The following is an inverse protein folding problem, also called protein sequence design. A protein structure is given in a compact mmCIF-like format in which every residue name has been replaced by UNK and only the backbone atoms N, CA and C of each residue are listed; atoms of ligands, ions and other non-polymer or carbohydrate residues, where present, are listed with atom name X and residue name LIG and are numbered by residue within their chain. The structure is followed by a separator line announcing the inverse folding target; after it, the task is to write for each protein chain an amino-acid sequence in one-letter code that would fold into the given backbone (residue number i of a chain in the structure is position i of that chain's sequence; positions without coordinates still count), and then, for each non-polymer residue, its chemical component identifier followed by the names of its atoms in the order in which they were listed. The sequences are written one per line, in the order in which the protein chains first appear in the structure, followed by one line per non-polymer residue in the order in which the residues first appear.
data_IF_876685617804
#
_entry.id   IF_876685617804
#
_cell.length_a   1.000
_cell.length_b   1.000
_cell.length_c   1.000
_cell.angle_alpha   90.00
_cell.angle_beta   90.00
_cell.angle_gamma   90.00
#
_symmetry.space_group_name_H-M   'P 1'
#
loop_
_entity.id
_entity.type
_entity.pdbx_description
1 polymer ?
#
# COMPACT_ATOMS: atom_id res chain seq x y z
N UNK A 1 34.41 7.51 5.11
CA UNK A 1 32.78 8.07 4.87
C UNK A 1 31.76 7.46 5.75
N UNK A 2 31.13 8.31 6.54
CA UNK A 2 30.33 8.07 7.63
C UNK A 2 28.94 7.53 7.30
N UNK A 3 28.42 6.36 7.47
CA UNK A 3 27.10 5.43 7.27
C UNK A 3 25.86 6.31 7.36
N UNK A 4 26.09 7.68 8.18
CA UNK A 4 25.13 8.54 8.11
C UNK A 4 24.74 9.60 6.98
N UNK A 5 25.91 10.10 6.09
CA UNK A 5 26.49 10.47 5.27
C UNK A 5 26.08 9.90 3.48
N UNK A 6 26.01 8.44 3.89
CA UNK A 6 25.51 7.70 2.68
C UNK A 6 23.84 7.73 2.70
N UNK A 7 23.17 7.34 3.63
CA UNK A 7 22.03 7.80 4.07
C UNK A 7 21.41 8.63 3.90
N UNK A 8 22.10 10.12 4.19
CA UNK A 8 21.10 11.36 3.70
C UNK A 8 21.81 11.64 2.36
N UNK A 9 22.58 11.39 1.61
CA UNK A 9 22.59 11.03 -0.10
C UNK A 9 21.38 10.42 -0.27
N UNK A 10 21.26 9.18 -0.08
CA UNK A 10 20.40 8.76 -0.45
C UNK A 10 18.45 8.78 -0.35
N UNK A 11 18.47 9.47 0.41
CA UNK A 11 17.29 9.96 1.05
C UNK A 11 16.60 11.36 0.20
N UNK A 12 18.21 12.05 -0.16
CA UNK A 12 18.33 13.04 -0.96
C UNK A 12 17.92 13.10 -2.22
N UNK A 13 18.38 12.00 -2.14
CA UNK A 13 18.60 11.35 -3.68
C UNK A 13 17.01 11.12 -4.41
N UNK A 14 16.02 9.95 -3.26
CA UNK A 14 15.11 9.63 -3.04
C UNK A 14 14.04 10.88 -3.39
N UNK A 15 13.70 11.85 -2.35
CA UNK A 15 12.92 13.03 -1.80
C UNK A 15 13.39 13.77 -3.41
N UNK A 16 14.52 14.28 -4.60
CA UNK A 16 14.76 14.82 -5.23
C UNK A 16 13.30 13.86 -6.76
N UNK A 17 14.13 12.42 -6.89
CA UNK A 17 13.15 11.67 -7.78
C UNK A 17 11.53 11.95 -7.68
N UNK A 18 11.23 11.69 -6.23
CA UNK A 18 10.13 11.72 -6.19
C UNK A 18 9.17 13.23 -6.13
N UNK A 19 9.90 14.06 -5.87
CA UNK A 19 9.91 15.72 -6.07
C UNK A 19 9.36 15.97 -7.97
N UNK A 20 10.32 15.07 -8.87
CA UNK A 20 10.67 15.14 -10.35
C UNK A 20 9.47 15.12 -10.79
N UNK A 21 8.97 13.48 -10.42
CA UNK A 21 7.91 13.02 -10.44
C UNK A 21 6.55 13.45 -10.05
N UNK A 22 5.96 14.00 -9.03
CA UNK A 22 5.18 14.63 -8.20
C UNK A 22 4.73 16.07 -9.28
N UNK A 23 5.58 16.91 -9.70
CA UNK A 23 6.02 17.67 -10.38
C UNK A 23 5.39 17.94 -12.28
N UNK A 24 5.95 16.66 -12.61
CA UNK A 24 5.53 16.16 -13.80
C UNK A 24 4.22 15.77 -13.80
N UNK A 25 3.59 14.80 -12.98
CA UNK A 25 2.45 14.22 -12.92
C UNK A 25 1.35 15.58 -12.56
N UNK A 26 1.68 16.33 -12.38
CA UNK A 26 0.87 17.74 -11.82
C UNK A 26 0.63 18.80 -13.28
N UNK A 27 2.10 18.67 -13.47
CA UNK A 27 1.57 19.29 -15.19
C UNK A 27 0.53 18.07 -16.05
N UNK A 28 1.18 17.46 -16.50
CA UNK A 28 -0.13 16.55 -17.36
C UNK A 28 -0.97 16.53 -16.71
N UNK A 29 -1.64 16.47 -15.44
CA UNK A 29 -3.20 16.99 -14.90
C UNK A 29 -3.75 18.05 -15.49
N UNK A 30 -2.99 19.19 -15.24
CA UNK A 30 -3.25 20.39 -15.96
C UNK A 30 -3.57 20.71 -17.03
N UNK A 31 -2.73 19.71 -17.65
CA UNK A 31 -2.96 19.59 -19.55
C UNK A 31 -3.94 18.77 -20.42
N UNK A 32 -4.54 17.95 -19.07
CA UNK A 32 -5.45 16.64 -19.49
C UNK A 32 -6.98 17.76 -19.67
N UNK A 33 -7.51 17.57 -20.77
CA UNK A 33 -9.19 18.43 -20.98
C UNK A 33 -9.70 17.97 -19.71
N UNK A 34 -10.64 18.58 -19.30
CA UNK A 34 -11.94 18.69 -18.06
C UNK A 34 -12.77 17.63 -18.74
N UNK A 35 -12.58 17.16 -20.13
CA UNK A 35 -14.00 16.04 -20.52
C UNK A 35 -13.27 14.84 -20.24
N UNK A 36 -11.65 14.51 -20.38
CA UNK A 36 -11.28 13.18 -20.01
C UNK A 36 -11.26 12.86 -18.71
N UNK A 37 -11.38 11.35 -18.28
CA UNK A 37 -11.38 10.94 -17.07
C UNK A 37 -9.77 10.72 -16.85
N UNK A 38 -9.21 11.46 -15.44
CA UNK A 38 -8.11 11.20 -15.00
C UNK A 38 -7.60 9.95 -14.43
N UNK A 39 -6.39 9.37 -14.34
CA UNK A 39 -6.56 7.86 -14.08
C UNK A 39 -5.90 7.59 -12.80
N UNK A 40 -6.96 6.40 -12.24
CA UNK A 40 -7.32 6.35 -11.20
C UNK A 40 -5.90 5.82 -10.72
N UNK A 41 -4.95 6.21 -10.59
CA UNK A 41 -3.62 5.47 -9.55
C UNK A 41 -3.50 6.52 -8.43
N UNK A 42 -2.64 6.25 -7.31
CA UNK A 42 -2.65 6.70 -5.73
C UNK A 42 -2.06 7.89 -6.21
N UNK A 43 -0.97 8.55 -7.33
CA UNK A 43 -0.73 9.70 -7.11
C UNK A 43 -1.58 10.20 -7.78
N UNK A 44 -2.55 10.41 -8.81
CA UNK A 44 -3.51 10.83 -9.03
C UNK A 44 -4.40 11.46 -8.14
N UNK A 45 -4.74 10.61 -7.22
CA UNK A 45 -5.41 11.13 -6.20
C UNK A 45 -5.19 11.66 -5.40
N UNK A 46 -3.69 11.68 -4.68
CA UNK A 46 -2.93 12.15 -4.00
C UNK A 46 -2.84 13.51 -4.26
N UNK A 47 -2.81 13.87 -5.34
CA UNK A 47 -2.59 15.20 -6.14
C UNK A 47 -3.85 16.20 -6.32
N UNK A 48 -4.92 15.21 -6.30
CA UNK A 48 -6.24 15.90 -6.74
C UNK A 48 -7.12 16.07 -5.41
N UNK A 49 -6.94 15.25 -4.08
CA UNK A 49 -7.34 14.95 -2.87
C UNK A 49 -7.84 16.77 -2.67
N UNK A 50 -8.70 16.76 -1.93
CA UNK A 50 -9.38 18.08 -1.38
C UNK A 50 -9.84 19.22 -2.67
N UNK A 51 -9.55 18.65 -3.76
CA UNK A 51 -10.03 19.50 -4.76
C UNK A 51 -10.87 19.45 -6.05
N UNK A 52 -11.37 20.27 -6.51
CA UNK A 52 -12.59 19.86 -7.31
C UNK A 52 -12.62 18.60 -8.34
N UNK A 53 -11.40 18.78 -8.73
CA UNK A 53 -11.28 17.01 -9.09
C UNK A 53 -10.94 15.79 -8.63
N UNK A 54 -11.08 15.96 -7.53
CA UNK A 54 -11.39 14.81 -6.65
C UNK A 54 -12.45 13.88 -6.19
N UNK A 55 -12.45 12.32 -7.29
CA UNK A 55 -13.76 11.74 -7.46
C UNK A 55 -14.60 11.58 -5.67
N UNK A 56 -13.42 11.46 -5.04
CA UNK A 56 -14.12 11.02 -3.31
C UNK A 56 -14.23 12.39 -2.36
N UNK A 57 -15.08 13.84 -3.31
CA UNK A 57 -15.10 14.82 -2.48
C UNK A 57 -15.14 15.14 -0.97
N UNK A 58 -13.89 14.39 -0.01
CA UNK A 58 -14.22 14.47 1.41
C UNK A 58 -13.26 15.81 2.20
N UNK A 59 -14.55 17.01 2.26
CA UNK A 59 -14.41 17.87 2.89
C UNK A 59 -14.16 18.25 4.54
N UNK A 60 -14.17 17.21 4.87
CA UNK A 60 -14.34 16.94 6.25
C UNK A 60 -13.42 15.70 6.46
N UNK A 61 -12.54 16.01 7.87
CA UNK A 61 -11.71 14.12 8.06
C UNK A 61 -12.03 14.85 9.54
N UNK A 62 -12.17 14.16 10.76
CA UNK A 62 -12.17 14.34 12.24
C UNK A 62 -12.89 15.52 12.60
N UNK A 63 -13.56 16.18 12.16
CA UNK A 63 -14.00 17.10 11.98
C UNK A 63 -13.43 19.01 11.44
N UNK A 64 -12.07 18.61 10.87
CA UNK A 64 -11.71 19.37 10.49
C UNK A 64 -11.82 19.77 9.27
N UNK A 65 -12.00 20.41 8.17
CA UNK A 65 -12.23 21.11 7.05
C UNK A 65 -10.62 20.63 5.98
N UNK A 66 -11.05 20.45 4.98
CA UNK A 66 -9.92 19.77 4.42
C UNK A 66 -10.41 20.68 2.99
N UNK A 67 -9.74 22.13 3.13
CA UNK A 67 -9.94 23.14 1.86
C UNK A 67 -8.87 23.44 1.34
N UNK A 68 -7.73 22.32 1.40
CA UNK A 68 -6.87 23.14 0.42
C UNK A 68 -6.15 21.54 -0.02
N UNK A 69 -5.66 21.86 -1.61
CA UNK A 69 -4.67 20.47 -2.27
C UNK A 69 -3.63 20.23 -0.89
N UNK A 70 -3.15 18.94 -1.45
CA UNK A 70 -2.02 18.44 -0.74
C UNK A 70 -0.55 19.12 -1.28
N UNK A 71 0.01 19.56 -0.62
CA UNK A 71 1.50 19.80 -0.79
C UNK A 71 2.37 19.02 -1.23
N UNK A 72 3.37 19.31 -2.21
CA UNK A 72 4.39 18.54 -2.76
C UNK A 72 5.22 17.40 -1.69
N UNK A 73 5.50 18.11 -0.70
CA UNK A 73 6.17 17.50 0.63
C UNK A 73 5.21 16.35 1.78
N UNK A 74 3.81 17.11 1.61
CA UNK A 74 2.65 15.64 2.13
C UNK A 74 2.45 14.22 1.03
N UNK A 75 2.13 14.85 -0.08
CA UNK A 75 2.40 13.77 -1.17
C UNK A 75 3.62 13.11 -1.17
N UNK A 76 4.80 13.45 -1.38
CA UNK A 76 6.03 13.46 -1.22
C UNK A 76 6.24 11.77 0.09
N UNK A 77 5.75 12.58 1.17
CA UNK A 77 5.99 11.70 2.69
C UNK A 77 5.58 11.06 2.49
N UNK A 78 3.67 10.90 1.90
CA UNK A 78 2.92 9.62 1.76
C UNK A 78 3.62 8.47 0.82
N UNK A 79 4.12 9.06 -0.14
CA UNK A 79 4.49 8.05 -0.80
C UNK A 79 5.41 7.47 -0.85
N UNK A 80 6.76 8.40 -0.23
CA UNK A 80 7.55 7.36 0.50
C UNK A 80 7.07 6.60 1.86
N UNK A 81 6.16 6.76 2.54
CA UNK A 81 5.85 5.76 4.02
C UNK A 81 5.12 4.59 3.13
N UNK A 82 4.24 4.30 2.28
CA UNK A 82 3.70 3.65 1.01
C UNK A 82 5.04 2.33 0.85
N UNK A 83 6.22 2.95 0.20
CA UNK A 83 6.96 2.24 -0.08
C UNK A 83 8.10 1.56 0.96
N UNK A 84 7.98 2.44 2.21
CA UNK A 84 8.81 1.98 3.45
C UNK A 84 7.48 0.73 3.90
N UNK A 85 6.65 0.84 4.09
CA UNK A 85 5.91 -0.09 4.61
C UNK A 85 5.10 -1.09 3.67
N UNK A 86 5.26 -0.69 2.24
CA UNK A 86 4.34 -1.56 1.44
C UNK A 86 5.69 -2.83 0.89
N UNK A 87 6.96 -2.52 0.75
CA UNK A 87 7.77 -3.50 -0.03
C UNK A 87 8.49 -4.65 0.82
N UNK A 88 9.19 -4.40 1.99
CA UNK A 88 9.79 -5.34 2.95
C UNK A 88 8.67 -6.14 3.59
N UNK A 89 7.88 -6.02 4.02
CA UNK A 89 6.55 -6.59 5.01
C UNK A 89 6.06 -7.78 3.63
N UNK A 90 5.76 -6.93 2.11
CA UNK A 90 4.61 -7.66 1.24
C UNK A 90 6.18 -8.76 0.78
N UNK A 91 7.18 -8.47 0.73
CA UNK A 91 8.39 -9.19 -0.15
C UNK A 91 8.52 -10.88 1.00
N UNK A 92 8.67 -10.39 2.28
CA UNK A 92 9.07 -11.61 3.02
C UNK A 92 7.97 -12.43 3.58
N UNK A 93 6.70 -11.35 3.28
CA UNK A 93 5.31 -12.27 3.19
C UNK A 93 4.72 -13.46 1.91
N UNK A 94 5.14 -13.17 0.93
CA UNK A 94 5.46 -13.67 -0.41
C UNK A 94 6.04 -15.10 -0.37
N UNK A 95 7.54 -14.11 0.19
CA UNK A 95 8.88 -15.84 0.88
C UNK A 95 8.26 -16.56 1.65
N UNK A 96 7.72 -16.65 2.59
CA UNK A 96 7.16 -17.28 3.48
C UNK A 96 6.15 -18.36 2.69
N UNK A 97 5.38 -17.82 2.16
CA UNK A 97 4.29 -18.64 1.36
C UNK A 97 4.82 -18.88 0.39
N UNK A 98 5.37 -19.03 -0.67
CA UNK A 98 6.53 -19.86 -0.88
C UNK A 98 7.05 -20.96 -0.55
N UNK A 99 7.97 -20.66 0.47
CA UNK A 99 8.72 -21.32 1.48
C UNK A 99 7.25 -22.66 1.71
N UNK A 100 6.39 -21.87 2.48
CA UNK A 100 5.52 -22.95 2.81
C UNK A 100 4.41 -24.16 2.04
N UNK A 101 4.16 -23.16 0.93
CA UNK A 101 3.97 -24.12 -0.34
C UNK A 101 4.89 -25.41 -1.29
N UNK A 102 5.82 -25.27 -1.29
CA UNK A 102 7.02 -25.75 -1.36
C UNK A 102 7.07 -26.92 -0.55
N UNK A 103 6.92 -27.10 1.30
CA UNK A 103 6.75 -27.76 2.08
C UNK A 103 5.50 -28.89 2.55
N UNK A 104 4.36 -28.04 1.30
CA UNK A 104 2.89 -28.61 1.48
C UNK A 104 2.40 -28.74 0.22
N UNK A 105 2.79 -29.98 -0.61
CA UNK A 105 2.05 -30.00 -1.87
C UNK A 105 0.94 -30.13 -2.15
N UNK A 106 0.12 -30.94 -1.29
CA UNK A 106 -1.61 -30.97 -1.46
C UNK A 106 -1.95 -29.61 -1.17
N UNK A 107 -1.47 -28.79 -0.54
CA UNK A 107 -1.54 -27.23 0.06
C UNK A 107 -1.93 -26.58 -1.87
N UNK A 108 -0.52 -26.90 -2.00
CA UNK A 108 0.11 -26.40 -3.23
C UNK A 108 -0.98 -26.43 -4.65
N UNK A 109 -1.90 -27.82 -4.67
CA UNK A 109 -2.29 -28.40 -5.62
C UNK A 109 -3.26 -27.68 -5.73
N UNK A 110 -4.13 -27.49 -4.08
CA UNK A 110 -5.58 -27.09 -4.27
C UNK A 110 -5.67 -25.94 -4.27
N UNK A 111 -4.39 -24.89 -4.04
CA UNK A 111 -4.42 -23.10 -4.43
C UNK A 111 -4.64 -23.25 -5.75
N UNK A 112 -3.54 -24.04 -6.58
CA UNK A 112 -3.61 -23.97 -8.10
C UNK A 112 -4.73 -24.35 -8.63
N UNK A 113 -5.32 -25.70 -8.41
CA UNK A 113 -6.95 -25.84 -8.67
C UNK A 113 -7.65 -24.76 -8.66
N UNK A 114 -7.95 -24.05 -7.59
CA UNK A 114 -8.91 -22.75 -7.60
C UNK A 114 -8.62 -21.74 -8.44
N UNK A 115 -7.21 -21.33 -8.64
CA UNK A 115 -6.75 -20.31 -9.45
C UNK A 115 -7.09 -20.82 -11.04
N UNK A 116 -6.72 -21.90 -11.31
CA UNK A 116 -7.06 -22.83 -12.72
C UNK A 116 -8.78 -22.74 -13.11
N UNK A 117 -9.87 -23.01 -12.02
CA UNK A 117 -11.40 -22.78 -11.69
C UNK A 117 -11.36 -21.47 -12.20
N UNK A 118 -10.88 -20.34 -11.18
CA UNK A 118 -11.08 -19.00 -11.20
C UNK A 118 -11.08 -18.33 -13.06
N UNK A 119 -10.01 -18.53 -13.44
CA UNK A 119 -9.60 -18.31 -14.47
C UNK A 119 -9.41 -18.50 -15.78
N UNK A 120 -9.76 -20.18 -15.72
CA UNK A 120 -10.05 -20.89 -16.91
C UNK A 120 -8.81 -20.81 -17.91
N UNK A 121 -7.78 -20.92 -16.92
CA UNK A 121 -6.18 -20.91 -18.16
C UNK A 121 -6.00 -19.27 -18.67
N UNK A 122 -6.70 -18.64 -18.16
CA UNK A 122 -6.37 -16.89 -18.90
C UNK A 122 -5.48 -16.46 -18.21
N UNK A 123 -3.57 -16.38 -18.17
CA UNK A 123 -3.15 -15.39 -17.99
C UNK A 123 -2.85 -14.21 -18.36
N UNK A 124 -3.65 -13.72 -19.26
CA UNK A 124 -3.23 -12.49 -19.22
C UNK A 124 -4.71 -11.39 -19.62
N UNK A 125 -5.74 -11.75 -19.08
CA UNK A 125 -6.75 -11.21 -18.71
C UNK A 125 -6.18 -9.98 -17.43
N UNK A 126 -7.07 -9.08 -17.67
CA UNK A 126 -6.99 -8.08 -16.25
C UNK A 126 -8.03 -9.16 -15.33
N UNK A 127 -7.51 -8.58 -13.58
CA UNK A 127 -8.12 -9.55 -12.82
C UNK A 127 -9.00 -8.66 -12.06
N UNK A 128 -10.63 -8.91 -12.31
CA UNK A 128 -11.14 -8.74 -11.53
C UNK A 128 -11.81 -8.40 -10.52
N UNK A 129 -12.60 -7.66 -9.81
CA UNK A 129 -13.21 -7.52 -8.57
C UNK A 129 -13.56 -9.39 -8.43
N UNK A 130 -14.45 -9.88 -9.24
CA UNK A 130 -15.16 -11.19 -9.14
C UNK A 130 -14.75 -11.88 -8.84
N UNK A 131 -13.21 -11.94 -9.80
CA UNK A 131 -12.12 -13.21 -9.55
C UNK A 131 -11.38 -13.17 -8.42
N UNK A 132 -11.01 -11.74 -8.02
CA UNK A 132 -10.77 -11.83 -6.34
C UNK A 132 -11.33 -12.38 -5.35
N UNK A 133 -12.68 -12.37 -5.31
CA UNK A 133 -13.90 -12.93 -4.92
C UNK A 133 -13.97 -14.23 -4.83
N UNK A 134 -13.39 -14.90 -5.99
CA UNK A 134 -13.46 -16.45 -5.50
C UNK A 134 -13.09 -17.21 -5.13
N UNK A 135 -11.41 -16.27 -4.98
CA UNK A 135 -9.60 -16.95 -4.21
C UNK A 135 -9.36 -17.00 -2.97
N UNK A 136 -10.65 -17.53 -2.70
CA UNK A 136 -11.13 -18.29 -1.32
C UNK A 136 -10.01 -18.86 -0.56
N UNK A 137 -9.51 -19.85 -1.67
CA UNK A 137 -8.27 -20.41 -0.84
C UNK A 137 -7.02 -19.96 -0.69
N UNK A 138 -6.32 -19.20 -1.68
CA UNK A 138 -5.48 -18.43 -2.32
C UNK A 138 -5.66 -17.51 -0.44
N UNK A 139 -6.76 -16.80 -0.42
CA UNK A 139 -6.52 -16.17 0.86
C UNK A 139 -6.69 -16.41 2.23
N UNK A 140 -7.27 -18.00 2.15
CA UNK A 140 -6.77 -18.93 3.27
C UNK A 140 -5.64 -19.30 3.58
N UNK A 141 -4.46 -20.11 2.24
CA UNK A 141 -3.18 -19.70 2.60
C UNK A 141 -2.35 -18.07 3.16
N UNK A 142 -2.66 -17.48 2.72
CA UNK A 142 -1.90 -16.07 2.71
C UNK A 142 -2.35 -16.06 4.35
N UNK A 143 -3.47 -15.78 5.11
CA UNK A 143 -3.82 -15.80 6.92
C UNK A 143 -2.94 -17.16 7.57
N UNK A 144 -3.10 -18.64 6.99
CA UNK A 144 -2.22 -19.15 8.21
C UNK A 144 -1.05 -18.95 8.14
N UNK A 145 -0.34 -18.73 6.69
CA UNK A 145 1.60 -18.29 6.49
C UNK A 145 1.66 -17.10 7.51
N UNK A 146 0.77 -16.37 7.64
CA UNK A 146 1.08 -14.91 8.04
C UNK A 146 0.54 -15.35 9.56
N UNK A 147 -0.25 -15.82 10.12
CA UNK A 147 -0.52 -16.58 11.53
C UNK A 147 0.64 -17.40 12.14
N UNK A 148 1.40 -18.13 11.15
CA UNK A 148 2.14 -18.98 11.76
C UNK A 148 3.82 -18.12 11.88
N UNK A 149 3.80 -17.31 10.67
CA UNK A 149 5.00 -16.13 10.13
C UNK A 149 4.33 -14.96 10.15
N UNK A 150 4.62 -13.65 11.69
CA UNK A 150 4.11 -12.69 11.76
C UNK A 150 5.62 -11.62 11.63
N UNK A 151 5.73 -11.22 9.98
CA UNK A 151 6.34 -9.93 9.58
C UNK A 151 6.97 -9.00 10.75
N UNK A 152 5.36 -8.32 11.16
CA UNK A 152 5.81 -7.49 11.92
C UNK A 152 5.01 -8.33 13.33
N UNK A 153 6.32 -8.67 14.33
CA UNK A 153 5.53 -9.22 15.12
C UNK A 153 5.40 -8.73 16.52
N UNK A 154 5.12 -7.48 16.84
CA UNK A 154 5.33 -6.01 17.62
C UNK A 154 4.54 -5.19 16.99
N UNK A 155 3.69 -4.42 17.95
CA UNK A 155 3.53 -2.92 17.65
C UNK A 155 3.61 -2.03 19.12
N UNK A 156 4.45 -1.54 19.14
CA UNK A 156 4.71 -0.67 20.04
C UNK A 156 3.41 0.64 20.13
N UNK A 157 3.09 0.63 21.28
CA UNK A 157 1.80 1.98 21.65
C UNK A 157 2.76 2.70 23.14
N UNK A 158 2.87 4.07 23.32
CA UNK A 158 2.94 5.08 23.95
C UNK A 158 1.57 5.55 24.61
N UNK A 159 1.82 5.72 25.93
CA UNK A 159 0.53 6.28 26.76
C UNK A 159 0.78 7.95 26.63
N UNK A 160 -0.14 8.79 26.75
CA UNK A 160 -0.36 10.03 27.06
C UNK A 160 -0.33 10.39 28.46
N UNK A 161 -1.45 9.28 29.04
CA UNK A 161 -1.84 9.47 30.44
C UNK A 161 -1.23 7.97 30.76
N UNK A 162 -1.53 8.14 31.97
CA UNK A 162 -1.42 6.92 33.11
C UNK A 162 -2.94 5.88 32.55
N UNK A 163 -2.01 5.02 32.07
CA UNK A 163 -3.33 3.44 31.61
C UNK A 163 -3.74 2.47 32.73
N UNK A 164 -4.17 2.14 33.20
CA UNK A 164 -4.89 1.06 33.30
C UNK A 164 -5.30 -0.38 32.86
N UNK A 165 -3.98 -1.54 32.88
CA UNK A 165 -4.20 -2.52 32.15
C UNK A 165 -4.43 -3.87 32.81
N UNK A 166 -5.49 -4.62 33.01
CA UNK A 166 -5.22 -5.95 33.99
C UNK A 166 -5.28 -5.18 35.29
N UNK A 167 -5.42 -4.43 35.94
CA UNK A 167 -5.19 -4.01 37.15
C UNK A 167 -4.47 -3.10 37.44
N UNK A 168 -3.24 -2.76 36.29
CA UNK A 168 -2.13 -2.48 36.66
C UNK A 168 -1.83 -0.63 36.07
N UNK A 169 -1.34 0.08 36.65
CA UNK A 169 -1.02 1.57 36.20
C UNK A 169 0.20 1.34 35.47
N UNK A 170 0.25 1.80 34.24
CA UNK A 170 1.49 2.30 33.16
C UNK A 170 1.86 3.60 32.76
#
# INVERSE_FOLDING_TARGET
MDKVDDLLQNVGFINKRLDEIIKNRRKEIENIPLEKSLPNDMLTSLITANTTLDVNYTTTVGGEALNRPMSDTEICGIIFDGFLGGTDITANTISFIVYYLAHYPDVKKKMMEEIDRTFQGDKTGPITEDDYQKLKYCEAVIKVVSRLFTVVPSIVKGTAKPDEIAGYSK
#
